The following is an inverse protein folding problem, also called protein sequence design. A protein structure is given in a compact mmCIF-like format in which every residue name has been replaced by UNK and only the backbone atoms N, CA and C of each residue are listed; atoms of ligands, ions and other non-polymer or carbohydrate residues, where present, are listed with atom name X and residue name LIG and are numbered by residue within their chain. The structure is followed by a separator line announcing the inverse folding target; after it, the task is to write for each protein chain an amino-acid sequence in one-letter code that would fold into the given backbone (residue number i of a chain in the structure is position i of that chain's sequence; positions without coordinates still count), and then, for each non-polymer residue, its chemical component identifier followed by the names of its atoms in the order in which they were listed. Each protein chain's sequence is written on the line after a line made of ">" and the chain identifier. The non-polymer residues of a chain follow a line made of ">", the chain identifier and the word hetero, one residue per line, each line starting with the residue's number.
data_IF_775313469552
#
_entry.id   IF_775313469552
#
_cell.length_a   1.000
_cell.length_b   1.000
_cell.length_c   1.000
_cell.angle_alpha   90.00
_cell.angle_beta   90.00
_cell.angle_gamma   90.00
#
_symmetry.space_group_name_H-M   'P 1'
#
loop_
_entity.id
_entity.type
_entity.pdbx_description
1 polymer ?
#
# COMPACT_ATOMS: atom_id res chain seq x y z
N UNK A 1 39.22 4.27 -32.59
CA UNK A 1 38.14 5.06 -33.43
C UNK A 1 36.65 4.22 -33.09
N UNK A 2 36.11 3.14 -33.85
CA UNK A 2 35.02 2.22 -33.82
C UNK A 2 34.68 1.59 -32.97
N UNK A 3 35.42 1.63 -31.33
CA UNK A 3 34.92 1.19 -30.58
C UNK A 3 34.29 1.84 -29.72
N UNK A 4 35.21 3.63 -29.80
CA UNK A 4 34.50 4.35 -29.46
C UNK A 4 33.06 5.38 -29.73
N UNK A 5 32.90 5.04 -30.78
CA UNK A 5 31.94 5.64 -31.90
C UNK A 5 30.63 4.19 -31.17
N UNK A 6 31.05 3.13 -31.46
CA UNK A 6 30.12 2.01 -30.47
C UNK A 6 29.84 1.99 -29.10
N UNK A 7 30.63 2.43 -28.72
CA UNK A 7 30.44 2.99 -26.78
C UNK A 7 29.42 3.90 -26.59
N UNK A 8 28.98 4.91 -27.81
CA UNK A 8 28.11 5.88 -27.66
C UNK A 8 26.48 5.24 -27.94
N UNK A 9 26.87 3.71 -28.79
CA UNK A 9 25.35 3.23 -29.11
C UNK A 9 24.30 2.59 -28.11
N UNK A 10 23.05 2.56 -28.01
CA UNK A 10 22.12 1.34 -27.50
C UNK A 10 23.08 0.37 -28.07
N UNK A 11 22.79 -0.79 -26.65
CA UNK A 11 23.13 -2.12 -27.02
C UNK A 11 22.29 -2.81 -27.91
N UNK A 12 21.66 -2.53 -28.67
CA UNK A 12 20.68 -3.50 -29.43
C UNK A 12 21.54 -2.87 -30.97
N UNK A 13 21.70 -1.14 -31.36
CA UNK A 13 22.30 -0.47 -32.34
C UNK A 13 23.97 -1.07 -32.22
N UNK A 14 24.92 -1.45 -31.54
CA UNK A 14 25.82 -1.21 -31.22
C UNK A 14 26.17 -3.05 -32.03
N UNK A 15 27.70 -2.41 -32.68
CA UNK A 15 28.30 -3.50 -33.91
C UNK A 15 28.98 -4.68 -32.41
N UNK A 16 29.00 -5.83 -32.82
CA UNK A 16 29.70 -7.04 -32.07
C UNK A 16 31.51 -6.79 -32.99
N UNK A 17 32.07 -8.02 -31.52
CA UNK A 17 33.58 -7.39 -32.49
C UNK A 17 34.08 -8.51 -33.50
N UNK A 18 33.23 -9.61 -33.81
CA UNK A 18 33.10 -10.40 -35.30
C UNK A 18 32.67 -9.28 -35.98
N UNK A 19 31.92 -8.73 -36.55
CA UNK A 19 31.48 -8.09 -37.15
C UNK A 19 32.78 -6.82 -37.80
N UNK A 20 33.02 -6.23 -36.55
CA UNK A 20 34.26 -5.00 -36.78
C UNK A 20 35.52 -5.87 -37.22
N UNK A 21 35.89 -7.53 -36.92
CA UNK A 21 36.72 -7.43 -37.53
C UNK A 21 36.48 -8.32 -39.01
N UNK A 22 35.75 -8.36 -39.44
CA UNK A 22 34.75 -8.75 -40.87
C UNK A 22 35.53 -7.43 -41.75
N UNK A 23 34.90 -6.38 -40.80
CA UNK A 23 34.99 -4.75 -41.70
C UNK A 23 36.45 -4.64 -41.51
N UNK A 24 37.41 -4.84 -40.34
CA UNK A 24 38.51 -4.56 -40.85
C UNK A 24 39.31 -5.73 -41.80
N UNK A 25 39.32 -6.65 -42.09
CA UNK A 25 39.97 -7.74 -43.18
C UNK A 25 39.38 -6.96 -44.41
N UNK A 26 38.37 -6.43 -44.93
CA UNK A 26 37.53 -6.18 -45.70
C UNK A 26 38.72 -4.79 -46.12
N UNK A 27 38.93 -3.82 -45.08
CA UNK A 27 40.16 -2.75 -45.26
C UNK A 27 41.47 -2.91 -45.63
N UNK A 28 41.94 -4.34 -45.34
CA UNK A 28 43.39 -5.05 -45.41
C UNK A 28 43.86 -4.97 -44.03
N UNK A 29 43.13 -5.71 -42.73
CA UNK A 29 43.79 -6.17 -41.51
C UNK A 29 44.49 -7.55 -42.29
N UNK A 30 45.51 -7.94 -42.10
CA UNK A 30 46.30 -9.01 -41.97
C UNK A 30 46.33 -9.78 -40.71
N UNK A 31 45.47 -9.20 -39.49
CA UNK A 31 46.18 -9.58 -38.07
C UNK A 31 45.09 -10.87 -37.92
N UNK A 32 45.05 -11.72 -36.67
CA UNK A 32 43.60 -12.31 -35.89
C UNK A 32 42.83 -11.55 -35.25
N UNK A 33 41.92 -11.95 -35.45
CA UNK A 33 40.37 -11.87 -34.28
C UNK A 33 40.99 -11.29 -33.18
N UNK A 34 41.80 -12.52 -32.53
CA UNK A 34 41.99 -12.53 -31.41
C UNK A 34 43.04 -11.49 -30.55
N UNK A 35 43.81 -10.47 -31.71
CA UNK A 35 44.43 -9.35 -31.71
C UNK A 35 43.39 -8.13 -31.25
N UNK A 36 42.45 -8.15 -32.51
CA UNK A 36 41.16 -7.14 -32.13
C UNK A 36 40.73 -7.34 -30.51
N UNK A 37 40.07 -8.28 -30.31
CA UNK A 37 39.78 -8.98 -29.03
C UNK A 37 40.54 -8.10 -28.05
N UNK A 38 42.27 -8.46 -28.04
CA UNK A 38 42.55 -8.27 -27.23
C UNK A 38 42.98 -6.06 -26.97
N UNK A 39 42.98 -5.48 -27.84
CA UNK A 39 43.10 -4.74 -28.44
C UNK A 39 41.08 -3.93 -28.20
N UNK A 40 40.36 -4.51 -27.74
CA UNK A 40 39.33 -4.25 -27.66
C UNK A 40 39.19 -3.96 -25.68
N UNK A 41 39.80 -4.91 -25.25
CA UNK A 41 39.86 -5.32 -23.95
C UNK A 41 41.06 -4.22 -23.49
N UNK A 42 42.10 -3.96 -23.92
CA UNK A 42 43.33 -3.13 -23.31
C UNK A 42 42.06 -1.90 -23.95
N UNK A 43 41.35 -1.58 -24.84
CA UNK A 43 40.59 0.01 -24.86
C UNK A 43 40.10 0.00 -24.08
N UNK A 44 39.13 -0.75 -23.62
CA UNK A 44 38.20 -1.01 -22.51
C UNK A 44 38.71 -0.93 -21.20
N UNK A 45 40.13 -1.99 -20.89
CA UNK A 45 40.96 -1.25 -19.50
C UNK A 45 40.97 0.26 -19.47
N UNK A 46 41.50 0.82 -20.50
CA UNK A 46 42.11 2.28 -20.65
C UNK A 46 41.09 2.97 -20.39
N UNK A 47 39.74 3.20 -21.26
CA UNK A 47 38.85 4.00 -20.87
C UNK A 47 38.17 3.77 -19.78
N UNK A 48 38.37 2.68 -18.72
CA UNK A 48 37.91 2.47 -17.60
C UNK A 48 39.01 3.88 -16.55
N UNK A 49 40.19 3.32 -16.80
CA UNK A 49 40.94 3.61 -15.93
C UNK A 49 41.26 5.22 -16.57
N UNK A 50 40.79 6.02 -17.73
CA UNK A 50 40.59 7.50 -17.94
C UNK A 50 39.66 7.65 -17.35
N UNK A 51 38.40 7.08 -17.20
CA UNK A 51 37.06 7.37 -16.73
C UNK A 51 37.17 7.61 -14.69
N UNK A 52 38.30 6.28 -14.44
CA UNK A 52 38.84 6.72 -12.85
C UNK A 52 39.93 7.91 -12.92
N UNK A 53 40.53 8.01 -13.61
CA UNK A 53 41.47 9.23 -13.65
C UNK A 53 41.21 10.33 -13.56
N UNK A 54 40.51 10.44 -14.79
CA UNK A 54 40.17 12.06 -15.67
C UNK A 54 38.69 12.59 -14.26
N UNK A 55 38.41 11.84 -13.33
CA UNK A 55 36.84 11.77 -12.56
C UNK A 55 37.32 12.34 -10.68
N UNK A 56 38.95 12.47 -10.79
CA UNK A 56 38.81 12.74 -9.13
C UNK A 56 39.28 14.58 -9.28
N UNK A 57 37.45 14.76 -9.51
CA UNK A 57 37.53 16.30 -8.89
C UNK A 57 38.36 16.88 -7.68
N UNK A 58 39.05 18.01 -7.40
CA UNK A 58 38.85 18.10 -5.98
C UNK A 58 37.96 18.68 -5.01
N UNK A 59 37.54 18.00 -4.53
CA UNK A 59 36.16 17.63 -3.71
C UNK A 59 36.39 18.41 -2.16
N UNK A 60 35.47 19.61 -2.23
CA UNK A 60 35.45 20.43 -0.56
C UNK A 60 34.60 19.31 0.00
N UNK A 61 35.03 19.15 1.01
CA UNK A 61 34.40 18.06 2.43
C UNK A 61 33.34 18.79 2.77
N UNK A 62 32.05 18.60 2.79
CA UNK A 62 31.16 18.82 3.64
C UNK A 62 30.50 18.64 4.83
N UNK A 63 30.54 19.28 5.49
CA UNK A 63 29.73 19.26 7.04
C UNK A 63 28.81 20.05 6.92
N UNK A 64 28.02 19.02 8.18
CA UNK A 64 26.68 18.88 8.58
C UNK A 64 26.34 18.99 9.76
N UNK A 65 25.21 20.06 10.45
CA UNK A 65 24.98 20.22 11.99
C UNK A 65 23.90 19.33 11.68
N UNK A 66 23.66 19.19 13.45
CA UNK A 66 22.53 18.22 13.53
C UNK A 66 21.05 18.69 13.10
N UNK A 67 20.55 18.02 12.81
CA UNK A 67 19.29 18.10 12.28
C UNK A 67 18.95 18.68 11.31
N UNK A 68 19.93 19.41 10.66
CA UNK A 68 20.71 20.20 9.54
C UNK A 68 20.10 20.00 8.36
N UNK A 69 20.52 18.47 7.81
CA UNK A 69 19.64 17.71 6.34
C UNK A 69 19.79 16.45 6.66
N UNK A 70 18.71 15.81 5.56
CA UNK A 70 18.94 14.39 4.80
C UNK A 70 18.86 14.68 3.80
N UNK A 71 19.60 13.46 3.43
CA UNK A 71 18.94 12.81 1.98
C UNK A 71 18.48 12.04 1.78
N UNK A 72 17.53 11.90 0.14
CA UNK A 72 16.84 11.50 -0.59
C UNK A 72 17.22 10.60 -1.62
N UNK A 73 17.20 9.44 -1.61
CA UNK A 73 17.49 8.37 -3.45
C UNK A 73 16.63 7.64 -3.42
N UNK A 74 16.20 7.17 -4.51
CA UNK A 74 15.67 6.27 -5.26
C UNK A 74 16.88 4.90 -5.76
N UNK A 75 16.47 3.29 -5.41
CA UNK A 75 17.50 2.42 -6.07
C UNK A 75 16.66 1.44 -6.17
N UNK A 76 17.10 0.43 -7.04
CA UNK A 76 16.44 -0.75 -7.54
C UNK A 76 17.10 -1.95 -6.63
N UNK A 77 16.11 -2.69 -6.01
CA UNK A 77 16.46 -4.26 -5.70
C UNK A 77 15.77 -5.35 -6.18
N UNK A 78 15.74 -6.62 -5.39
CA UNK A 78 15.09 -7.50 -5.62
C UNK A 78 15.04 -8.17 -4.08
N UNK A 79 13.87 -8.71 -3.63
CA UNK A 79 13.34 -9.79 -2.64
C UNK A 79 12.24 -10.81 -2.85
N UNK A 80 12.16 -11.84 -2.34
CA UNK A 80 11.33 -13.00 -2.34
C UNK A 80 10.33 -12.35 -1.21
N UNK A 81 9.00 -12.03 -2.38
CA UNK A 81 7.99 -11.84 -1.85
C UNK A 81 7.07 -12.98 -2.07
N UNK A 82 6.29 -13.49 -1.47
CA UNK A 82 5.17 -15.05 -1.66
C UNK A 82 5.74 -16.17 -2.28
N UNK A 83 6.82 -16.53 -2.07
CA UNK A 83 7.81 -17.47 -2.96
C UNK A 83 8.64 -17.19 -4.19
N UNK A 84 8.51 -15.76 -4.80
CA UNK A 84 9.13 -15.30 -6.11
C UNK A 84 9.68 -14.24 -5.75
N UNK A 85 10.55 -13.92 -6.82
CA UNK A 85 11.45 -12.79 -6.66
C UNK A 85 10.66 -11.57 -7.33
N UNK A 86 10.81 -10.35 -7.16
CA UNK A 86 10.34 -9.29 -7.08
C UNK A 86 11.03 -8.30 -7.09
N UNK A 87 11.37 -7.36 -8.09
CA UNK A 87 12.14 -6.33 -8.64
C UNK A 87 11.34 -5.21 -7.59
N UNK A 88 11.88 -4.00 -6.79
CA UNK A 88 11.32 -3.10 -5.59
C UNK A 88 12.14 -2.09 -6.48
N UNK A 89 11.19 -1.01 -5.76
CA UNK A 89 12.08 0.47 -5.66
C UNK A 89 12.23 0.80 -4.13
N UNK A 90 13.52 0.87 -4.06
CA UNK A 90 13.53 0.98 -2.67
C UNK A 90 13.81 2.85 -2.26
N UNK A 91 13.22 3.04 -2.07
CA UNK A 91 13.58 5.01 -1.25
C UNK A 91 14.40 4.93 -0.20
N UNK A 92 15.73 5.38 0.16
CA UNK A 92 16.60 5.58 0.78
C UNK A 92 16.73 7.01 1.38
N UNK A 93 16.47 7.19 2.77
CA UNK A 93 16.65 8.40 3.83
C UNK A 93 18.14 8.51 4.20
N UNK A 94 19.06 9.20 4.45
CA UNK A 94 19.67 8.97 5.50
C UNK A 94 20.53 10.84 5.79
N UNK A 95 19.93 10.11 7.07
CA UNK A 95 20.62 11.83 7.60
C UNK A 95 22.05 12.19 7.52
N UNK A 96 22.33 13.59 7.15
CA UNK A 96 23.23 13.84 6.75
C UNK A 96 24.71 14.03 8.15
N UNK A 97 24.17 14.41 9.38
CA UNK A 97 25.26 14.48 10.62
C UNK A 97 25.44 13.36 11.02
N UNK A 98 24.46 12.11 11.25
CA UNK A 98 24.55 10.78 12.21
C UNK A 98 24.60 9.66 11.50
N UNK A 99 24.47 9.86 9.79
CA UNK A 99 24.78 9.07 9.42
C UNK A 99 23.29 8.31 9.49
N UNK A 100 22.61 8.09 10.28
CA UNK A 100 21.61 7.11 10.02
C UNK A 100 21.06 6.91 8.68
N UNK A 101 20.15 5.77 8.85
CA UNK A 101 19.81 5.76 7.35
C UNK A 101 18.09 5.14 7.25
N UNK A 102 17.64 4.79 6.92
CA UNK A 102 16.21 4.34 6.87
C UNK A 102 15.78 4.21 5.18
N UNK A 103 15.23 2.69 5.38
CA UNK A 103 15.13 2.17 3.70
C UNK A 103 13.40 1.31 3.78
N UNK A 104 12.71 1.98 2.76
CA UNK A 104 11.48 1.49 2.54
C UNK A 104 11.03 1.02 0.85
N UNK A 105 10.68 -0.50 0.45
CA UNK A 105 10.41 -0.82 -0.75
C UNK A 105 9.30 -0.50 -0.67
N UNK A 106 9.23 -0.19 -2.07
CA UNK A 106 7.66 -0.04 -2.84
C UNK A 106 7.84 -1.16 -4.29
N UNK A 107 7.05 -1.17 -4.96
CA UNK A 107 6.49 -1.86 -6.14
C UNK A 107 6.93 -1.28 -7.48
N UNK A 108 6.55 0.51 -6.92
CA UNK A 108 6.78 1.69 -8.10
C UNK A 108 7.69 2.78 -7.33
N UNK A 109 8.07 3.94 -8.39
CA UNK A 109 8.56 4.82 -8.36
C UNK A 109 7.44 6.14 -8.29
N UNK A 110 6.24 6.27 -7.41
CA UNK A 110 5.33 7.35 -7.92
C UNK A 110 5.55 8.35 -6.55
N UNK A 111 4.61 9.31 -7.29
CA UNK A 111 4.77 10.67 -5.96
C UNK A 111 3.75 10.13 -4.33
N UNK A 112 2.40 9.22 -4.89
CA UNK A 112 2.18 8.50 -3.74
C UNK A 112 3.18 7.74 -2.64
N UNK A 113 3.94 7.35 -3.35
CA UNK A 113 5.08 6.35 -2.58
C UNK A 113 5.94 6.83 -1.87
N UNK A 114 6.40 8.29 -2.92
CA UNK A 114 7.90 9.31 -2.27
C UNK A 114 6.90 9.77 -0.88
N UNK A 115 5.40 10.30 -1.23
CA UNK A 115 4.83 10.96 -0.11
C UNK A 115 4.58 10.01 1.48
N UNK A 116 4.36 8.87 0.99
CA UNK A 116 4.21 7.97 1.65
C UNK A 116 5.63 7.50 2.32
N UNK A 117 6.85 7.23 2.01
CA UNK A 117 8.26 7.03 2.41
C UNK A 117 8.41 8.18 3.06
N UNK A 118 8.35 9.12 3.23
CA UNK A 118 8.99 10.54 3.59
C UNK A 118 8.13 10.62 5.18
N UNK A 119 7.08 10.12 5.20
CA UNK A 119 6.18 9.94 6.41
C UNK A 119 7.01 9.17 7.11
N UNK A 120 6.67 7.48 6.65
CA UNK A 120 7.75 6.63 7.24
C UNK A 120 9.14 6.80 8.35
N UNK A 121 10.02 7.83 7.22
CA UNK A 121 11.40 7.77 7.20
C UNK A 121 11.33 8.36 8.75
N UNK A 122 10.43 10.07 8.44
CA UNK A 122 10.19 10.72 9.99
C UNK A 122 9.52 10.74 11.05
N UNK A 123 8.61 9.34 10.91
CA UNK A 123 8.54 8.29 11.82
C UNK A 123 9.73 7.61 12.47
N UNK A 124 10.45 7.05 11.84
CA UNK A 124 11.19 6.40 12.30
C UNK A 124 12.32 7.09 12.68
N UNK A 125 13.03 8.36 12.49
CA UNK A 125 13.78 9.04 12.91
C UNK A 125 12.85 9.96 14.15
N UNK A 126 11.79 10.15 14.57
CA UNK A 126 10.98 10.56 15.39
C UNK A 126 11.24 12.40 15.31
N UNK A 127 11.49 12.97 14.54
CA UNK A 127 11.45 14.42 14.02
C UNK A 127 11.98 14.39 12.25
N UNK A 128 12.22 15.55 11.87
CA UNK A 128 12.24 16.26 10.53
C UNK A 128 13.71 16.93 10.36
N UNK A 129 14.29 16.90 9.56
CA UNK A 129 15.66 17.39 9.70
C UNK A 129 15.43 18.82 8.94
N UNK A 130 15.82 20.12 8.60
CA UNK A 130 15.49 21.40 8.26
C UNK A 130 15.23 21.59 6.82
N UNK A 131 16.50 20.25 6.40
CA UNK A 131 16.87 20.57 4.71
C UNK A 131 16.61 19.09 4.08
N UNK A 132 15.98 18.96 2.95
CA UNK A 132 16.22 18.00 2.41
C UNK A 132 17.06 17.94 1.05
N UNK A 133 17.60 17.01 0.65
CA UNK A 133 18.65 16.99 -0.35
C UNK A 133 18.29 15.86 -1.09
N UNK A 134 18.20 16.28 -2.14
CA UNK A 134 16.90 15.57 -3.57
C UNK A 134 18.11 14.96 -4.67
N UNK A 135 17.93 14.13 -5.79
CA UNK A 135 18.04 13.95 -6.59
C UNK A 135 17.42 14.91 -7.87
N UNK A 136 17.52 15.71 -9.04
CA UNK A 136 16.55 15.78 -10.16
C UNK A 136 15.16 14.79 -10.20
N UNK A 137 15.13 13.87 -9.30
CA UNK A 137 13.61 12.79 -9.77
C UNK A 137 12.21 13.46 -10.70
N UNK A 138 12.17 12.61 -11.43
CA UNK A 138 11.07 13.01 -12.24
C UNK A 138 9.58 13.24 -10.95
N UNK A 139 9.70 12.36 -9.80
CA UNK A 139 8.63 12.48 -8.71
C UNK A 139 9.14 13.79 -7.96
N UNK A 140 9.40 14.52 -8.02
CA UNK A 140 9.64 15.88 -7.17
C UNK A 140 9.64 17.14 -8.22
N UNK A 141 10.68 16.83 -9.32
CA UNK A 141 10.55 17.66 -10.34
C UNK A 141 9.58 17.72 -11.83
N UNK A 142 9.03 18.23 -12.09
CA UNK A 142 8.05 18.41 -13.27
C UNK A 142 8.48 18.71 -14.71
N UNK A 143 9.55 19.74 -14.50
CA UNK A 143 10.52 19.42 -15.96
C UNK A 143 11.41 20.76 -15.08
N UNK A 144 12.96 20.36 -15.60
CA UNK A 144 14.09 21.08 -15.35
C UNK A 144 13.70 22.55 -16.24
N UNK A 145 14.26 23.47 -15.79
CA UNK A 145 14.28 24.69 -16.58
C UNK A 145 15.80 25.02 -17.26
N UNK A 146 16.19 26.32 -17.45
CA UNK A 146 17.95 26.65 -17.55
C UNK A 146 17.71 27.75 -16.11
N UNK A 147 19.27 27.08 -16.08
CA UNK A 147 19.68 27.36 -14.28
C UNK A 147 19.09 26.33 -13.05
N UNK A 148 18.55 27.66 -12.15
CA UNK A 148 18.14 27.12 -10.78
C UNK A 148 16.57 26.84 -10.40
N UNK A 149 16.13 27.71 -12.04
CA UNK A 149 14.35 27.33 -11.96
C UNK A 149 14.08 25.95 -12.00
N UNK A 150 13.14 25.38 -11.28
CA UNK A 150 13.11 24.00 -11.28
C UNK A 150 11.80 24.14 -10.92
N UNK A 151 9.90 23.56 -12.30
CA UNK A 151 8.90 23.52 -11.74
C UNK A 151 9.13 22.15 -10.66
N UNK A 152 8.96 22.67 -9.51
CA UNK A 152 8.65 21.65 -8.92
C UNK A 152 6.90 21.41 -8.82
N UNK A 153 6.85 19.80 -8.55
CA UNK A 153 5.18 19.15 -8.38
C UNK A 153 4.63 20.08 -7.33
N UNK A 154 3.56 20.68 -7.74
CA UNK A 154 2.67 21.03 -6.87
C UNK A 154 2.30 20.25 -5.31
N UNK A 155 1.92 19.19 -5.61
CA UNK A 155 1.98 18.07 -4.63
C UNK A 155 3.29 17.90 -3.42
N UNK A 156 4.62 18.18 -4.15
CA UNK A 156 6.22 17.77 -2.92
C UNK A 156 5.65 19.12 -2.66
N UNK A 157 5.64 20.27 -3.04
CA UNK A 157 5.83 21.77 -2.24
C UNK A 157 5.01 22.15 -1.46
N UNK A 158 3.55 20.68 -1.65
CA UNK A 158 2.48 21.14 -0.26
C UNK A 158 2.84 19.83 0.59
N UNK A 159 3.70 18.76 0.30
CA UNK A 159 4.42 18.03 1.31
C UNK A 159 5.62 18.66 2.63
N UNK A 160 6.28 19.60 1.49
CA UNK A 160 7.54 19.92 1.91
C UNK A 160 6.99 21.14 3.00
N UNK A 161 6.04 22.17 2.36
CA UNK A 161 5.17 23.13 3.41
C UNK A 161 4.77 22.26 4.81
N UNK A 162 3.49 21.26 4.38
CA UNK A 162 3.63 20.71 5.72
C UNK A 162 4.51 20.28 6.82
N UNK A 163 5.44 19.94 6.30
CA UNK A 163 6.80 19.54 6.98
C UNK A 163 7.50 20.36 7.07
N UNK A 164 7.53 21.76 6.84
CA UNK A 164 8.63 22.73 7.01
C UNK A 164 9.94 22.53 6.94
N UNK A 165 10.10 22.15 5.75
CA UNK A 165 11.40 21.70 5.22
C UNK A 165 12.14 22.26 4.28
N UNK A 166 13.39 22.71 3.51
CA UNK A 166 13.41 23.33 2.71
C UNK A 166 13.78 22.11 1.98
N UNK A 167 13.70 22.26 0.41
CA UNK A 167 13.94 20.64 -0.56
C UNK A 167 15.21 21.46 -1.34
N UNK A 168 16.50 21.13 -1.46
CA UNK A 168 16.94 21.27 -2.40
C UNK A 168 17.43 19.98 -3.38
N UNK A 169 17.86 20.61 -4.14
CA UNK A 169 17.74 19.51 -5.85
C UNK A 169 19.34 19.79 -6.03
N UNK A 170 19.96 18.79 -6.30
CA UNK A 170 21.20 18.59 -6.82
C UNK A 170 21.04 19.42 -8.22
N UNK A 171 22.56 20.01 -8.58
CA UNK A 171 22.64 19.98 -10.28
C UNK A 171 22.84 19.15 -11.27
N UNK A 172 21.97 18.89 -12.37
CA UNK A 172 22.15 18.10 -13.34
C UNK A 172 23.56 17.77 -13.72
N UNK A 173 24.09 16.43 -14.09
CA UNK A 173 25.88 16.58 -13.90
C UNK A 173 26.73 16.88 -12.98
N UNK A 174 26.37 17.03 -11.79
CA UNK A 174 26.96 17.30 -10.65
C UNK A 174 27.54 16.38 -9.91
N UNK A 175 27.86 15.18 -10.00
CA UNK A 175 28.27 14.21 -9.31
C UNK A 175 29.42 14.11 -8.16
N UNK A 176 29.89 15.48 -8.02
CA UNK A 176 31.00 15.92 -7.08
C UNK A 176 30.58 16.95 -5.87
N UNK A 177 28.86 17.01 -5.83
CA UNK A 177 28.29 17.37 -4.87
C UNK A 177 27.54 16.20 -3.77
N UNK A 178 27.99 14.71 -4.25
CA UNK A 178 27.44 13.66 -3.76
C UNK A 178 28.53 12.31 -3.40
N UNK A 179 29.92 13.24 -3.63
CA UNK A 179 31.01 12.38 -3.61
C UNK A 179 31.14 11.23 -2.11
N UNK A 180 31.17 12.22 -0.55
CA UNK A 180 31.39 11.47 0.15
C UNK A 180 30.48 10.30 1.23
N UNK A 181 28.91 10.57 -0.06
CA UNK A 181 27.95 9.48 0.45
C UNK A 181 27.83 8.25 -0.59
N UNK A 182 28.23 8.16 -1.87
CA UNK A 182 28.05 7.49 -2.43
C UNK A 182 28.98 6.21 -2.53
N UNK A 183 30.04 6.29 -1.73
CA UNK A 183 30.88 4.87 -1.77
C UNK A 183 30.54 4.17 -0.21
N UNK A 184 29.85 5.20 0.73
CA UNK A 184 29.03 4.30 1.96
C UNK A 184 28.01 3.55 1.53
N UNK A 185 27.22 4.32 1.05
CA UNK A 185 25.74 3.23 0.55
C UNK A 185 25.90 2.11 -0.42
N UNK A 186 26.98 2.02 -1.39
CA UNK A 186 27.10 0.99 -1.82
C UNK A 186 27.52 -0.43 -1.02
N UNK A 187 28.59 0.22 -0.35
CA UNK A 187 29.21 -0.85 0.63
C UNK A 187 27.98 -1.03 1.68
N UNK A 188 26.88 -0.18 2.43
CA UNK A 188 26.19 -0.53 3.57
C UNK A 188 25.05 -1.38 2.71
N UNK A 189 24.50 -1.30 1.47
CA UNK A 189 23.17 -2.25 0.92
C UNK A 189 23.73 -3.40 0.86
N UNK A 190 25.17 -4.34 0.34
CA UNK A 190 25.11 -5.56 0.40
C UNK A 190 25.14 -5.94 1.72
N UNK A 191 25.86 -5.66 3.15
CA UNK A 191 25.53 -5.63 4.52
C UNK A 191 24.19 -5.91 4.70
N UNK A 192 23.22 -5.12 4.17
CA UNK A 192 21.73 -4.89 4.31
C UNK A 192 21.05 -6.21 4.15
N UNK A 193 21.06 -6.24 2.39
CA UNK A 193 20.51 -7.75 2.33
C UNK A 193 21.17 -9.23 2.47
N UNK A 194 22.26 -8.93 3.36
CA UNK A 194 22.62 -10.27 3.88
C UNK A 194 22.09 -10.72 4.74
N UNK A 195 21.42 -12.22 4.27
CA UNK A 195 20.43 -12.85 4.99
C UNK A 195 19.01 -12.45 4.98
N UNK A 196 18.61 -11.98 3.91
CA UNK A 196 16.98 -11.52 3.58
C UNK A 196 16.58 -12.98 3.91
N UNK A 197 15.26 -13.41 4.38
CA UNK A 197 14.13 -14.18 4.33
C UNK A 197 13.50 -13.95 3.32
N UNK A 198 12.68 -15.32 3.15
CA UNK A 198 11.40 -14.77 2.12
C UNK A 198 10.25 -14.44 3.26
N UNK A 199 9.61 -13.55 2.50
CA UNK A 199 8.70 -12.22 2.90
C UNK A 199 7.27 -12.86 2.41
N UNK A 200 6.34 -13.25 3.44
CA UNK A 200 4.79 -13.27 2.88
C UNK A 200 4.24 -11.91 2.36
N UNK A 201 4.72 -10.71 2.60
CA UNK A 201 3.95 -9.54 1.96
C UNK A 201 5.46 -8.34 2.02
N UNK A 202 4.54 -7.29 0.84
CA UNK A 202 5.97 -6.28 1.25
C UNK A 202 5.59 -5.45 2.35
N UNK A 203 4.64 -5.32 3.38
CA UNK A 203 4.69 -4.89 4.59
C UNK A 203 5.47 -5.30 5.68
N UNK A 204 5.44 -7.26 5.28
CA UNK A 204 6.12 -7.67 6.26
C UNK A 204 8.16 -7.64 5.79
N UNK A 205 8.37 -7.34 4.49
CA UNK A 205 9.49 -6.53 4.34
C UNK A 205 9.60 -5.45 4.85
N UNK A 206 8.94 -4.80 4.54
CA UNK A 206 9.23 -3.29 5.07
C UNK A 206 9.64 -2.92 7.16
N UNK A 207 8.22 -3.85 7.64
CA UNK A 207 9.00 -4.25 8.84
C UNK A 207 9.86 -4.78 9.28
N UNK A 208 10.83 -5.44 8.15
CA UNK A 208 12.11 -6.36 8.47
C UNK A 208 13.24 -5.26 8.43
N UNK A 209 12.84 -4.40 7.35
CA UNK A 209 14.06 -3.64 6.50
C UNK A 209 13.86 -2.23 7.76
N UNK A 210 13.35 -2.19 8.66
CA UNK A 210 12.95 -0.88 9.52
C UNK A 210 13.88 -1.41 10.81
N UNK A 211 13.66 -2.51 11.01
CA UNK A 211 14.19 -3.24 12.03
C UNK A 211 16.21 -3.92 11.58
N UNK A 212 15.99 -3.98 10.97
CA UNK A 212 17.53 -4.23 10.20
C UNK A 212 18.38 -2.95 10.46
N UNK A 213 17.57 -1.72 9.57
CA UNK A 213 18.58 -0.50 9.20
C UNK A 213 18.93 -0.11 11.18
N UNK A 214 17.77 -0.38 11.90
CA UNK A 214 18.19 -0.20 13.50
C UNK A 214 19.39 -0.85 14.12
N UNK A 215 18.96 -1.70 13.79
CA UNK A 215 20.30 -2.88 14.29
C UNK A 215 21.49 -2.70 13.32
N UNK A 216 22.16 -2.44 12.31
CA UNK A 216 23.29 -1.79 11.84
C UNK A 216 23.29 -0.07 12.55
N UNK A 217 22.17 0.46 12.43
CA UNK A 217 23.07 1.74 13.36
C UNK A 217 23.96 1.36 14.61
N UNK A 218 23.37 0.33 15.00
CA UNK A 218 24.22 -0.33 16.52
C UNK A 218 26.19 -0.57 16.00
N UNK A 219 25.48 -1.27 15.06
CA UNK A 219 26.92 -2.09 14.52
C UNK A 219 28.34 -1.08 13.62
N UNK A 220 27.44 -0.11 12.68
CA UNK A 220 28.42 0.70 11.88
C UNK A 220 28.93 1.82 12.87
N UNK A 221 30.50 2.02 12.56
CA UNK A 221 30.75 3.18 13.10
C UNK A 221 30.39 4.40 12.29
N UNK A 222 30.59 5.58 12.96
CA UNK A 222 31.02 6.70 12.14
C UNK A 222 31.73 7.25 11.62
N UNK A 223 31.47 7.56 9.98
CA UNK A 223 33.35 8.10 9.89
C UNK A 223 33.77 9.00 10.11
N UNK A 224 33.41 10.09 10.82
CA UNK A 224 34.27 11.06 11.33
C UNK A 224 34.34 11.43 12.90
N UNK A 225 33.09 10.37 12.97
CA UNK A 225 33.61 10.45 14.87
C UNK A 225 33.76 9.08 15.28
N UNK A 226 34.32 9.42 16.42
CA UNK A 226 34.28 7.92 17.31
C UNK A 226 33.22 7.70 17.99
N UNK A 227 32.31 7.21 17.41
CA UNK A 227 31.21 6.63 17.86
C UNK A 227 30.47 5.90 16.73
N UNK A 228 29.28 5.10 17.20
CA UNK A 228 28.44 4.53 16.67
C UNK A 228 27.30 5.45 15.99
N UNK A 229 26.67 4.71 14.78
CA UNK A 229 25.64 5.29 13.95
C UNK A 229 24.41 5.89 14.96
N UNK A 230 24.37 4.82 16.03
CA UNK A 230 23.44 5.08 16.65
C UNK A 230 23.27 6.46 17.77
N UNK A 231 24.71 6.07 18.85
CA UNK A 231 24.69 6.89 19.57
C UNK A 231 24.58 8.54 18.79
N UNK A 232 25.63 8.30 17.93
CA UNK A 232 25.40 9.80 16.95
C UNK A 232 24.32 10.45 16.62
N UNK A 233 23.06 9.02 15.73
CA UNK A 233 21.91 9.32 16.39
C UNK A 233 20.90 9.92 17.41
N UNK A 234 21.05 9.39 18.57
CA UNK A 234 20.85 9.63 19.92
C UNK A 234 20.91 11.53 19.98
N UNK A 235 22.04 11.63 20.23
CA UNK A 235 22.42 12.84 19.92
C UNK A 235 21.97 14.08 18.93
N UNK A 236 21.19 13.45 17.49
CA UNK A 236 21.08 14.56 16.51
C UNK A 236 19.47 14.61 16.99
N UNK A 237 18.74 13.64 17.47
CA UNK A 237 17.42 13.43 17.81
C UNK A 237 16.41 14.65 18.22
N UNK A 238 17.27 15.10 19.22
CA UNK A 238 16.96 16.64 19.77
C UNK A 238 16.71 17.73 19.19
N UNK A 239 17.42 17.97 18.06
CA UNK A 239 18.05 19.09 16.96
C UNK A 239 16.98 18.84 15.93
N UNK A 240 16.11 18.19 15.53
CA UNK A 240 15.24 17.55 14.67
C UNK A 240 13.82 18.07 14.94
N UNK A 241 12.98 19.04 13.74
CA UNK A 241 11.75 19.71 14.03
C UNK A 241 11.14 18.88 14.49
N UNK A 242 10.38 19.16 15.12
CA UNK A 242 8.87 18.12 15.48
C UNK A 242 7.96 17.58 14.37
N UNK A 243 7.64 16.40 15.03
CA UNK A 243 6.96 15.74 13.46
C UNK A 243 5.72 16.00 13.62
N UNK A 244 4.49 16.98 12.77
CA UNK A 244 3.17 17.10 12.68
C UNK A 244 2.76 15.59 11.91
N UNK A 245 1.32 15.73 11.90
CA UNK A 245 0.57 15.03 11.30
C UNK A 245 0.50 14.27 10.05
N UNK A 246 0.39 13.76 9.89
CA UNK A 246 0.82 12.73 8.15
C UNK A 246 0.27 13.46 7.43
N UNK A 247 0.71 13.80 6.20
CA UNK A 247 0.06 14.68 5.18
C UNK A 247 -0.17 13.63 4.40
N UNK A 248 -1.76 13.97 3.86
CA UNK A 248 -2.73 13.77 3.08
C UNK A 248 -2.16 13.03 1.77
N UNK A 249 -1.31 12.30 1.68
CA UNK A 249 -0.27 11.32 0.56
C UNK A 249 -1.10 10.87 -1.08
N UNK A 250 -2.59 11.22 -0.86
CA UNK A 250 -3.41 10.85 -2.18
C UNK A 250 -2.77 11.43 -3.76
N UNK A 251 -2.82 10.99 -4.84
CA UNK A 251 -2.53 11.30 -5.95
C UNK A 251 -4.28 11.06 -6.61
N UNK A 252 -5.33 12.46 -6.75
CA UNK A 252 -6.94 12.38 -7.33
C UNK A 252 -6.57 12.33 -8.68
N UNK A 253 -7.80 11.14 -9.01
CA UNK A 253 -7.62 11.10 -10.94
C UNK A 253 -9.36 10.88 -11.00
N UNK A 254 -10.15 11.81 -11.81
CA UNK A 254 -11.05 11.87 -11.80
C UNK A 254 -11.29 10.58 -13.18
N UNK A 255 -12.31 9.59 -12.11
CA UNK A 255 -12.36 8.26 -13.36
C UNK A 255 -14.12 8.17 -13.21
N UNK A 256 -14.57 7.94 -14.55
CA UNK A 256 -15.71 6.89 -14.93
C UNK A 256 -16.15 5.73 -14.30
N UNK A 257 -17.15 5.67 -14.05
CA UNK A 257 -17.64 4.42 -13.16
C UNK A 257 -18.20 3.55 -14.41
N UNK A 258 -18.22 2.16 -14.48
CA UNK A 258 -18.70 1.59 -15.53
C UNK A 258 -20.10 1.39 -15.35
N UNK A 259 -21.28 0.50 -16.26
CA UNK A 259 -21.99 0.08 -16.06
C UNK A 259 -22.07 -1.20 -15.12
N UNK A 260 -21.08 -1.61 -14.85
CA UNK A 260 -21.09 -3.12 -13.93
C UNK A 260 -20.73 -2.40 -12.88
N UNK A 261 -20.01 -1.05 -12.14
CA UNK A 261 -19.92 -0.66 -11.45
C UNK A 261 -18.35 -0.90 -10.87
N UNK A 262 -17.56 -0.91 -12.07
CA UNK A 262 -16.20 -0.70 -11.64
C UNK A 262 -15.23 0.47 -12.08
N UNK A 263 -14.15 0.40 -11.28
CA UNK A 263 -13.11 1.46 -11.82
C UNK A 263 -12.01 0.99 -12.08
N UNK A 264 -11.14 1.48 -13.54
CA UNK A 264 -10.19 0.23 -14.01
C UNK A 264 -8.89 1.56 -13.54
N UNK A 265 -7.80 0.85 -12.74
CA UNK A 265 -6.60 1.78 -12.48
C UNK A 265 -5.37 0.43 -12.41
N UNK A 266 -4.46 1.06 -13.12
CA UNK A 266 -3.13 0.36 -13.10
C UNK A 266 -3.39 -1.10 -13.96
N UNK A 267 -4.50 -1.30 -14.76
CA UNK A 267 -4.69 -2.34 -15.27
C UNK A 267 -5.95 -3.34 -14.68
N UNK A 268 -5.92 -2.97 -13.05
CA UNK A 268 -7.09 -4.07 -12.42
C UNK A 268 -8.31 -3.15 -12.22
N UNK A 269 -9.43 -3.77 -11.66
CA UNK A 269 -10.67 -3.23 -11.82
C UNK A 269 -10.87 -3.30 -9.93
N UNK A 270 -11.88 -2.54 -9.78
CA UNK A 270 -12.28 -1.88 -8.74
C UNK A 270 -14.17 -1.69 -8.65
N UNK A 271 -14.47 -2.68 -7.90
CA UNK A 271 -16.04 -1.97 -7.39
C UNK A 271 -16.18 -0.73 -6.87
N UNK A 272 -17.25 -0.23 -6.75
CA UNK A 272 -18.05 1.29 -6.34
C UNK A 272 -19.51 1.00 -6.10
N UNK A 273 -20.27 1.39 -5.24
CA UNK A 273 -21.19 0.88 -5.35
C UNK A 273 -22.51 1.61 -6.35
N UNK A 274 -23.12 0.59 -6.37
CA UNK A 274 -24.14 0.33 -8.11
C UNK A 274 -24.83 1.82 -7.89
N UNK A 275 -24.94 2.46 -6.89
CA UNK A 275 -25.29 3.76 -6.77
C UNK A 275 -24.65 4.57 -8.15
N UNK A 276 -23.88 4.16 -7.90
CA UNK A 276 -22.21 5.70 -8.82
C UNK A 276 -21.90 4.79 -10.38
N UNK A 277 -22.73 3.97 -10.95
CA UNK A 277 -22.79 3.57 -11.90
C UNK A 277 -22.87 4.41 -12.85
N UNK A 278 -21.59 4.10 -14.08
CA UNK A 278 -21.83 5.25 -15.16
C UNK A 278 -21.84 6.84 -14.49
N UNK A 279 -21.53 7.31 -13.44
CA UNK A 279 -20.92 8.27 -12.75
C UNK A 279 -19.49 8.64 -13.30
N UNK A 280 -19.28 9.87 -12.79
CA UNK A 280 -17.47 10.55 -12.96
C UNK A 280 -17.71 10.48 -11.11
N UNK A 281 -16.23 9.76 -10.86
CA UNK A 281 -16.20 10.02 -9.33
C UNK A 281 -14.47 10.48 -9.36
N UNK A 282 -14.12 10.79 -8.21
CA UNK A 282 -12.91 11.08 -7.58
C UNK A 282 -12.14 9.64 -7.14
N UNK A 283 -10.67 9.33 -7.42
CA UNK A 283 -10.26 8.14 -7.41
C UNK A 283 -8.75 8.62 -6.75
N UNK A 284 -8.98 8.43 -5.51
CA UNK A 284 -7.47 9.15 -4.48
C UNK A 284 -7.11 8.06 -4.37
N UNK A 285 -5.35 7.70 -4.67
CA UNK A 285 -4.29 6.71 -5.31
C UNK A 285 -3.41 7.38 -3.71
N UNK A 286 -3.57 5.91 -2.60
CA UNK A 286 -2.24 5.92 -1.77
C UNK A 286 -1.42 4.86 -2.44
N UNK A 287 -0.03 4.84 -1.68
CA UNK A 287 0.52 4.05 -1.65
C UNK A 287 0.23 2.55 -1.76
N UNK A 288 -0.87 2.11 -0.62
CA UNK A 288 -1.29 0.76 -0.64
C UNK A 288 -2.58 0.70 -0.91
N UNK A 289 -3.57 1.96 -0.72
CA UNK A 289 -4.65 1.38 -0.91
C UNK A 289 -5.39 2.63 -2.26
N UNK A 290 -6.93 2.33 -2.08
CA UNK A 290 -7.43 2.92 -3.53
C UNK A 290 -8.53 3.52 -3.07
N UNK A 291 -8.87 4.92 -2.50
CA UNK A 291 -10.13 5.69 -2.07
C UNK A 291 -10.78 6.16 -3.34
N UNK A 292 -12.41 5.27 -3.38
CA UNK A 292 -13.24 6.15 -4.09
C UNK A 292 -13.62 7.53 -3.44
N UNK A 293 -14.04 8.15 -3.76
CA UNK A 293 -14.85 9.70 -3.39
C UNK A 293 -16.08 10.30 -4.66
N UNK A 294 -16.92 10.67 -4.19
CA UNK A 294 -18.49 11.79 -4.58
C UNK A 294 -18.66 12.59 -3.74
N UNK A 295 -19.29 13.47 -4.62
CA UNK A 295 -19.77 14.63 -3.30
C UNK A 295 -19.19 14.68 -2.30
N UNK A 296 -18.00 14.75 -2.21
CA UNK A 296 -17.18 14.76 -1.05
C UNK A 296 -17.11 13.63 -0.38
N UNK A 297 -17.96 12.72 -0.14
CA UNK A 297 -17.91 11.83 0.37
C UNK A 297 -17.24 10.30 0.17
N UNK A 298 -16.43 9.55 1.17
CA UNK A 298 -15.93 8.31 0.64
C UNK A 298 -16.91 7.27 0.45
N UNK A 299 -16.54 6.85 -0.68
CA UNK A 299 -17.94 5.66 -1.12
C UNK A 299 -17.15 4.94 -1.37
N UNK A 300 -15.88 4.11 -1.46
CA UNK A 300 -15.31 2.69 -1.66
C UNK A 300 -13.63 2.62 -0.92
N UNK A 301 -13.35 2.01 -0.72
CA UNK A 301 -11.94 1.59 -0.32
C UNK A 301 -11.87 0.23 -0.25
N UNK A 302 -10.63 0.26 -1.58
CA UNK A 302 -9.79 -0.75 -2.14
C UNK A 302 -8.10 -1.23 -1.66
N UNK A 303 -7.73 -2.37 -0.84
CA UNK A 303 -6.28 -2.18 -1.16
C UNK A 303 -5.94 -2.19 -2.79
N UNK A 304 -4.16 -1.91 -2.88
CA UNK A 304 -4.11 -1.09 -4.13
C UNK A 304 -3.37 -3.05 -4.67
N UNK A 305 -3.70 -3.33 -6.08
CA UNK A 305 -3.50 -4.18 -6.15
C UNK A 305 -1.99 -3.71 -7.57
N UNK A 306 -0.92 -4.32 -7.00
CA UNK A 306 0.63 -4.23 -8.23
C UNK A 306 0.43 -5.45 -9.12
N UNK A 307 0.25 -5.34 -10.27
CA UNK A 307 0.38 -6.40 -11.15
C UNK A 307 1.97 -7.00 -11.01
N UNK A 308 2.05 -8.44 -10.85
CA UNK A 308 3.08 -8.87 -11.48
C UNK A 308 3.15 -9.09 -12.44
N UNK A 309 4.56 -9.04 -13.00
CA UNK A 309 4.81 -9.12 -14.26
C UNK A 309 4.64 -10.70 -14.85
N UNK A 310 3.79 -10.94 -16.03
CA UNK A 310 3.32 -11.90 -16.69
C UNK A 310 1.89 -12.50 -17.16
N UNK A 311 1.21 -11.74 -16.08
CA UNK A 311 0.18 -11.98 -15.61
C UNK A 311 -0.75 -11.19 -16.53
N UNK A 312 -1.23 -11.24 -17.94
CA UNK A 312 -1.60 -10.68 -19.08
C UNK A 312 -3.12 -10.27 -18.53
N UNK A 313 -3.46 -10.83 -17.93
CA UNK A 313 -5.11 -10.08 -17.32
C UNK A 313 -4.88 -9.25 -16.03
N UNK A 314 -5.85 -8.28 -15.78
CA UNK A 314 -5.66 -7.51 -14.69
C UNK A 314 -6.59 -8.32 -13.82
N UNK A 315 -6.27 -8.08 -12.69
CA UNK A 315 -7.49 -8.39 -11.52
C UNK A 315 -8.67 -7.83 -11.37
N UNK A 316 -9.91 -8.83 -10.61
CA UNK A 316 -11.04 -7.74 -10.64
C UNK A 316 -10.95 -7.29 -9.05
N UNK A 317 -11.12 -6.72 -8.04
CA UNK A 317 -12.04 -6.68 -6.80
C UNK A 317 -13.07 -6.33 -6.77
N UNK A 318 -14.06 -7.65 -6.43
CA UNK A 318 -15.22 -7.00 -5.99
C UNK A 318 -15.57 -6.92 -4.85
N UNK A 319 -16.18 -6.04 -4.09
CA UNK A 319 -17.06 -6.09 -2.71
C UNK A 319 -18.69 -6.16 -3.14
N UNK A 320 -19.08 -7.08 -2.57
CA UNK A 320 -20.74 -7.62 -2.78
C UNK A 320 -21.56 -6.65 -2.48
N UNK A 321 -21.22 -6.46 -1.57
CA UNK A 321 -21.90 -5.11 -0.36
C UNK A 321 -22.32 -3.90 -2.05
N UNK A 322 -21.87 -3.52 -2.32
CA UNK A 322 -21.87 -2.59 -3.72
C UNK A 322 -22.55 -3.16 -4.60
N UNK A 323 -22.92 -4.47 -4.46
CA UNK A 323 -24.09 -4.86 -5.60
C UNK A 323 -25.47 -5.15 -4.92
N UNK A 324 -26.01 -5.16 -3.75
CA UNK A 324 -26.86 -5.69 -2.83
C UNK A 324 -28.28 -4.57 -3.27
N UNK A 325 -28.24 -3.26 -3.25
CA UNK A 325 -29.42 -2.42 -3.45
C UNK A 325 -29.76 -2.81 -5.47
N UNK A 326 -28.77 -3.39 -6.58
CA UNK A 326 -29.10 -3.51 -7.33
C UNK A 326 -29.42 -5.23 -7.32
N UNK A 327 -29.21 -6.12 -6.68
CA UNK A 327 -29.74 -7.52 -6.16
C UNK A 327 -31.02 -7.49 -5.66
N UNK A 328 -31.65 -6.86 -4.67
CA UNK A 328 -32.98 -6.27 -4.47
C UNK A 328 -34.15 -6.13 -6.02
N UNK A 329 -33.33 -5.79 -6.88
CA UNK A 329 -34.09 -5.61 -7.93
C UNK A 329 -34.22 -6.43 -8.92
N UNK A 330 -33.01 -7.36 -8.89
CA UNK A 330 -32.76 -8.36 -9.90
C UNK A 330 -32.39 -9.43 -8.77
N UNK A 331 -33.11 -10.44 -8.35
CA UNK A 331 -32.55 -11.20 -7.83
C UNK A 331 -31.89 -12.99 -8.49
N UNK A 332 -32.16 -12.70 -9.54
CA UNK A 332 -31.44 -13.96 -10.58
C UNK A 332 -29.74 -13.21 -10.64
N UNK A 333 -29.78 -12.39 -10.33
CA UNK A 333 -28.59 -12.19 -10.56
C UNK A 333 -27.42 -13.01 -9.34
N UNK A 334 -28.02 -13.35 -8.44
CA UNK A 334 -27.49 -13.87 -7.39
C UNK A 334 -26.88 -15.20 -7.55
N UNK A 335 -26.94 -16.08 -8.81
CA UNK A 335 -27.22 -17.42 -9.01
C UNK A 335 -25.58 -17.16 -9.98
N UNK A 336 -25.55 -16.14 -10.79
CA UNK A 336 -24.02 -16.13 -12.06
C UNK A 336 -23.26 -15.19 -11.55
N UNK A 337 -23.50 -14.25 -10.57
CA UNK A 337 -22.95 -13.04 -10.12
C UNK A 337 -21.29 -12.97 -9.74
N UNK A 338 -20.49 -12.44 -10.29
CA UNK A 338 -19.38 -12.65 -9.74
C UNK A 338 -19.02 -12.03 -8.92
N UNK A 339 -19.23 -10.46 -8.43
CA UNK A 339 -19.21 -10.43 -7.19
C UNK A 339 -19.75 -11.58 -5.71
N UNK A 340 -20.69 -12.10 -6.35
CA UNK A 340 -21.22 -12.64 -4.96
C UNK A 340 -20.56 -14.56 -4.89
N UNK A 341 -19.65 -14.98 -5.83
CA UNK A 341 -18.72 -15.84 -5.73
C UNK A 341 -17.49 -15.86 -4.51
N UNK A 342 -17.51 -14.20 -4.03
CA UNK A 342 -16.67 -14.70 -3.19
C UNK A 342 -17.17 -13.99 -1.23
N UNK A 343 -18.51 -14.62 -1.83
CA UNK A 343 -19.18 -14.74 -0.23
C UNK A 343 -19.24 -15.09 0.84
N UNK A 344 -18.99 -15.06 1.74
CA UNK A 344 -18.63 -15.54 3.30
C UNK A 344 -19.51 -17.06 3.52
N UNK A 345 -18.42 -18.47 4.09
CA UNK A 345 -18.67 -19.39 4.25
C UNK A 345 -20.85 -19.79 4.26
N UNK A 346 -20.58 -19.29 5.72
CA UNK A 346 -21.97 -18.75 6.39
C UNK A 346 -23.08 -18.91 4.71
N UNK A 347 -22.96 -17.36 4.12
CA UNK A 347 -23.96 -17.06 3.37
C UNK A 347 -24.03 -17.67 2.12
N UNK A 348 -22.60 -18.26 2.06
CA UNK A 348 -22.60 -19.82 0.39
C UNK A 348 -23.60 -21.17 0.86
N UNK A 349 -23.29 -21.56 2.05
CA UNK A 349 -23.92 -22.55 2.35
C UNK A 349 -25.70 -22.76 2.82
N UNK A 350 -25.69 -21.57 3.47
CA UNK A 350 -27.38 -21.00 3.72
C UNK A 350 -27.86 -20.64 1.61
N UNK A 351 -27.45 -20.13 0.35
CA UNK A 351 -27.76 -20.04 -0.88
C UNK A 351 -27.80 -20.96 -1.29
N UNK A 352 -26.74 -22.57 -1.17
CA UNK A 352 -26.97 -23.78 -1.50
C UNK A 352 -27.85 -24.08 -0.87
N UNK A 353 -28.70 -24.31 -0.16
CA UNK A 353 -30.15 -24.72 0.90
C UNK A 353 -31.34 -23.90 0.16
N UNK A 354 -31.63 -22.42 -0.23
CA UNK A 354 -32.16 -22.00 -0.09
C UNK A 354 -32.70 -22.09 -1.46
N UNK A 355 -31.51 -22.12 -2.95
CA UNK A 355 -31.55 -21.33 -4.05
C UNK A 355 -32.57 -23.18 -4.45
N UNK A 356 -32.78 -24.32 -3.85
CA UNK A 356 -32.93 -25.85 -4.15
C UNK A 356 -34.61 -25.08 -3.89
N UNK A 357 -35.07 -24.18 -2.91
CA UNK A 357 -36.53 -23.84 -2.65
C UNK A 357 -37.24 -23.18 -4.25
N UNK A 358 -38.53 -23.18 -4.19
CA UNK A 358 -39.10 -22.21 -5.17
C UNK A 358 -39.35 -20.80 -4.38
N UNK A 359 -38.50 -19.40 -4.83
CA UNK A 359 -38.34 -18.74 -4.38
C UNK A 359 -37.38 -17.96 -3.46
N UNK A 360 -36.53 -19.00 -2.87
CA UNK A 360 -35.30 -18.95 -2.03
C UNK A 360 -34.08 -18.13 -2.95
N UNK A 361 -34.32 -17.58 -4.44
CA UNK A 361 -33.70 -16.82 -4.57
C UNK A 361 -34.29 -15.31 -4.38
N UNK A 362 -35.18 -14.69 -4.02
CA UNK A 362 -35.91 -13.60 -3.34
C UNK A 362 -35.30 -13.76 -1.30
N UNK A 363 -35.94 -14.70 -1.15
CA UNK A 363 -35.56 -14.93 0.25
C UNK A 363 -34.01 -14.50 0.83
N UNK A 364 -32.89 -15.37 0.00
CA UNK A 364 -31.43 -15.07 0.31
C UNK A 364 -31.43 -13.49 -0.06
N UNK A 365 -31.79 -13.24 -1.09
CA UNK A 365 -31.17 -11.88 -1.34
C UNK A 365 -31.86 -10.65 -0.76
N UNK A 366 -33.33 -10.89 0.45
CA UNK A 366 -33.86 -10.19 1.18
C UNK A 366 -32.67 -10.31 2.58
N UNK A 367 -32.50 -11.76 2.85
CA UNK A 367 -31.29 -11.58 4.17
C UNK A 367 -29.96 -11.27 3.73
N UNK A 368 -29.32 -11.06 2.40
CA UNK A 368 -28.33 -9.98 2.41
C UNK A 368 -28.51 -9.07 2.10
N UNK A 369 -30.00 -8.37 2.42
CA UNK A 369 -29.83 -7.12 1.98
C UNK A 369 -30.29 -6.71 3.74
N UNK A 370 -30.37 -7.44 4.80
CA UNK A 370 -29.73 -7.34 6.04
C UNK A 370 -28.56 -6.20 6.76
N UNK A 371 -27.69 -6.73 5.61
CA UNK A 371 -26.31 -5.96 5.83
C UNK A 371 -26.33 -4.75 5.54
N UNK A 372 -27.59 -4.43 4.72
CA UNK A 372 -27.74 -3.03 4.63
C UNK A 372 -28.05 -1.74 5.79
N UNK A 373 -28.95 -2.72 6.81
CA UNK A 373 -29.53 -2.44 7.81
C UNK A 373 -28.88 -2.69 9.79
N UNK A 374 -28.28 -3.35 9.38
CA UNK A 374 -27.61 -4.16 10.91
C UNK A 374 -26.16 -4.44 10.26
N UNK A 375 -25.71 -4.61 11.58
CA UNK A 375 -24.37 -5.05 11.92
C UNK A 375 -24.07 -6.39 10.61
N UNK A 376 -23.04 -6.05 9.95
CA UNK A 376 -22.99 -7.51 9.32
C UNK A 376 -22.48 -8.65 10.02
N UNK A 377 -22.25 -9.13 11.32
CA UNK A 377 -21.09 -9.31 12.35
C UNK A 377 -22.70 -10.39 12.61
N UNK A 378 -23.44 -9.82 13.28
CA UNK A 378 -24.95 -10.10 13.79
C UNK A 378 -25.86 -10.36 12.71
N UNK A 379 -25.76 -10.52 11.15
CA UNK A 379 -26.29 -10.70 10.51
C UNK A 379 -25.62 -13.01 9.76
N UNK A 380 -24.35 -12.32 10.03
CA UNK A 380 -23.72 -13.55 10.18
C UNK A 380 -23.71 -15.06 11.06
N UNK A 381 -23.59 -14.29 12.10
CA UNK A 381 -24.40 -15.02 13.56
C UNK A 381 -25.56 -15.56 13.33
N UNK A 382 -26.01 -15.06 13.13
CA UNK A 382 -27.89 -15.31 12.85
C UNK A 382 -28.08 -16.50 12.03
N UNK A 383 -27.22 -16.29 10.69
CA UNK A 383 -27.29 -17.43 9.67
C UNK A 383 -26.64 -18.51 10.07
N UNK A 384 -25.44 -18.52 10.74
CA UNK A 384 -24.53 -19.81 11.30
C UNK A 384 -25.52 -20.21 12.22
N UNK A 385 -26.32 -19.97 13.43
CA UNK A 385 -27.15 -20.62 14.24
C UNK A 385 -28.41 -20.84 13.65
N UNK A 386 -29.06 -20.62 12.37
CA UNK A 386 -29.67 -20.39 11.46
C UNK A 386 -29.69 -22.21 10.95
N UNK A 387 -28.15 -22.49 10.57
CA UNK A 387 -27.43 -23.51 9.93
C UNK A 387 -27.50 -24.17 11.04
N UNK A 388 -26.89 -24.88 11.76
CA UNK A 388 -26.79 -25.16 13.03
C UNK A 388 -28.36 -26.02 13.23
N UNK A 389 -29.06 -25.40 13.59
CA UNK A 389 -30.78 -25.79 13.40
C UNK A 389 -31.16 -26.14 12.79
N UNK A 390 -30.12 -26.73 11.69
CA UNK A 390 -30.77 -27.51 10.45
C UNK A 390 -31.78 -27.32 9.31
N UNK A 391 -32.22 -26.23 9.86
CA UNK A 391 -33.59 -26.23 8.80
C UNK A 391 -33.66 -24.64 8.46
N UNK A 392 -32.88 -23.45 7.84
CA UNK A 392 -32.84 -22.44 7.96
C UNK A 392 -33.74 -21.94 7.02
N UNK A 393 -34.65 -21.05 7.13
CA UNK A 393 -35.01 -20.49 6.56
C UNK A 393 -35.17 -18.57 6.75
N UNK A 394 -35.70 -17.61 6.28
CA UNK A 394 -35.67 -16.14 6.01
C UNK A 394 -36.07 -15.71 7.77
N UNK A 395 -37.33 -16.65 7.89
CA UNK A 395 -38.06 -15.95 9.09
C UNK A 395 -37.17 -16.34 10.01
N UNK A 396 -36.49 -17.56 10.19
CA UNK A 396 -36.06 -17.80 11.38
C UNK A 396 -34.38 -17.26 10.95
N UNK A 397 -33.62 -16.88 10.09
CA UNK A 397 -32.53 -16.22 10.11
C UNK A 397 -33.59 -14.35 11.31
N UNK A 398 -34.18 -14.25 10.81
CA UNK A 398 -34.69 -12.72 10.86
C UNK A 398 -35.51 -12.70 12.61
N UNK A 399 -35.42 -14.19 13.20
CA UNK A 399 -36.02 -14.51 14.43
C UNK A 399 -34.55 -14.04 15.39
N UNK A 400 -33.65 -15.23 14.75
CA UNK A 400 -32.08 -15.19 15.53
C UNK A 400 -31.59 -14.20 15.24
N UNK A 401 -31.90 -13.08 14.02
CA UNK A 401 -31.22 -11.71 14.49
C UNK A 401 -31.85 -10.86 15.23
N UNK A 402 -33.24 -10.72 15.18
CA UNK A 402 -33.84 -9.83 16.21
C UNK A 402 -33.55 -10.34 17.99
N UNK A 403 -33.34 -11.40 18.09
CA UNK A 403 -32.88 -11.64 19.60
C UNK A 403 -31.36 -11.16 19.42
N UNK A 404 -30.72 -12.14 18.85
CA UNK A 404 -29.21 -11.29 18.97
C UNK A 404 -28.88 -9.67 18.93
N UNK A 405 -30.41 -8.78 17.90
CA UNK A 405 -30.20 -7.22 18.60
C UNK A 405 -31.29 -6.75 19.49
N UNK A 406 -31.77 -7.36 19.88
CA UNK A 406 -32.79 -7.35 21.09
C UNK A 406 -32.00 -6.72 22.17
N UNK A 407 -32.23 -5.28 22.71
CA UNK A 407 -32.08 -4.91 23.88
C UNK A 407 -32.32 -5.83 25.07
N UNK A 408 -31.59 -5.75 25.96
CA UNK A 408 -31.89 -6.52 27.57
C UNK A 408 -32.80 -5.77 28.06
N UNK A 409 -34.29 -6.54 28.37
CA UNK A 409 -35.36 -5.82 29.58
C UNK A 409 -34.79 -4.76 30.31
N UNK A 410 -35.64 -4.10 30.52
CA UNK A 410 -34.76 -3.03 31.66
C UNK A 410 -34.99 -3.68 32.93
N UNK A 411 -34.05 -3.58 33.82
CA UNK A 411 -33.72 -4.09 34.62
C UNK A 411 -34.97 -3.96 35.58
N UNK A 412 -35.71 -4.81 36.83
CA UNK A 412 -36.55 -5.10 37.94
C UNK A 412 -36.36 -3.92 38.06
N UNK A 413 -37.30 -3.11 38.45
CA UNK A 413 -37.44 -1.68 39.36
C UNK A 413 -37.52 -2.48 40.71
N UNK A 414 -36.81 -1.91 41.71
CA UNK A 414 -36.87 -2.36 42.95
C UNK A 414 -37.64 -2.08 43.83
N UNK A 415 -38.52 -3.31 44.11
CA UNK A 415 -40.25 -2.72 44.94
C UNK A 415 -39.99 -2.33 46.29
N UNK A 416 -40.38 -1.47 46.40
CA UNK A 416 -40.57 -0.83 48.08
C UNK A 416 -40.74 -1.88 48.88
N UNK A 417 -40.10 -2.29 50.11
CA UNK A 417 -40.44 -3.36 50.84
C UNK A 417 -42.45 -3.10 51.59
N UNK A 418 -42.82 -2.08 51.55
CA UNK A 418 -44.07 -1.56 51.95
C UNK A 418 -45.16 -1.97 50.55
N UNK A 419 -44.51 -2.14 49.47
CA UNK A 419 -45.88 -2.78 48.37
C UNK A 419 -45.55 -4.22 48.41
N UNK A 420 -45.54 -5.14 49.62
CA UNK A 420 -45.51 -6.81 49.60
C UNK A 420 -47.04 -6.76 49.93
N UNK A 421 -47.57 -7.49 48.86
CA UNK A 421 -49.19 -7.95 48.98
C UNK A 421 -49.24 -9.08 50.39
N UNK A 422 -50.19 -8.07 51.39
CA UNK A 422 -50.01 -8.77 52.63
C UNK A 422 -51.43 -10.08 52.06
N UNK A 423 -52.16 -10.07 51.41
CA UNK A 423 -52.73 -10.86 50.50
C UNK A 423 -52.44 -11.58 48.88
N UNK A 424 -51.64 -12.16 48.88
CA UNK A 424 -51.24 -13.19 47.80
C UNK A 424 -51.87 -13.60 47.00
N UNK A 425 -52.59 -12.81 45.43
CA UNK A 425 -53.93 -13.42 44.71
C UNK A 425 -53.34 -14.89 44.56
N UNK A 426 -54.48 -15.98 44.90
CA UNK A 426 -53.94 -17.07 44.38
C UNK A 426 -54.88 -17.51 43.19
N UNK A 427 -53.81 -17.56 42.43
CA UNK A 427 -54.08 -18.14 41.10
C UNK A 427 -55.36 -19.34 41.03
N UNK A 428 -56.73 -19.05 41.64
CA UNK A 428 -57.48 -20.19 41.92
C UNK A 428 -58.50 -20.15 40.72
N UNK A 429 -58.30 -20.74 39.77
CA UNK A 429 -59.61 -20.94 38.64
C UNK A 429 -60.94 -21.26 39.10
N UNK A 430 -61.09 -21.91 39.91
CA UNK A 430 -62.16 -22.68 40.56
C UNK A 430 -63.30 -20.97 41.26
N UNK A 431 -62.40 -20.49 41.04
CA UNK A 431 -63.38 -19.19 41.14
C UNK A 431 -64.42 -18.72 40.23
N UNK A 432 -63.87 -19.40 39.03
CA UNK A 432 -64.93 -19.11 37.65
C UNK A 432 -66.06 -20.25 37.57
N UNK A 433 -65.79 -21.36 38.30
CA UNK A 433 -66.96 -22.57 38.56
C UNK A 433 -67.60 -22.09 39.65
N UNK A 434 -67.24 -21.67 40.75
CA UNK A 434 -68.40 -20.98 41.45
C UNK A 434 -69.47 -20.14 40.79
N UNK A 435 -68.96 -19.00 39.73
CA UNK A 435 -69.84 -18.19 38.99
C UNK A 435 -71.04 -19.31 38.60
N UNK A 436 -70.39 -20.41 37.78
CA UNK A 436 -71.32 -21.14 36.34
C UNK A 436 -72.27 -21.48 37.41
N UNK A 437 -71.89 -21.99 38.83
CA UNK A 437 -73.54 -22.60 39.24
C UNK A 437 -74.21 -21.56 39.69
N UNK A 438 -73.73 -20.60 40.29
CA UNK A 438 -74.73 -19.50 40.19
C UNK A 438 -75.62 -19.31 39.56
N UNK A 439 -75.45 -19.46 38.28
CA UNK A 439 -76.30 -19.97 37.12
C UNK A 439 -77.19 -20.69 36.91
N UNK A 440 -77.38 -21.62 36.86
CA UNK A 440 -77.83 -23.33 36.94
C UNK A 440 -78.76 -23.29 38.35
N UNK A 441 -78.89 -22.05 39.26
CA UNK A 441 -79.72 -22.44 40.14
C UNK A 441 -80.66 -21.37 40.20
N UNK A 442 -81.07 -20.47 39.27
CA UNK A 442 -81.78 -19.07 38.79
C UNK A 442 -82.48 -20.21 37.90
#
# INVERSE_FOLDING_TARGET
>A
QWLSTEHKKTKKLRRNLRSMYRDLVALGFTGSYDRVCAFARQWKDSEQFKAQTSGKGCFIPLRFACGEAFQFDWSEDFARIAGKQVKLQIAQFKLAHSRAFVLRAYYQQKHEMLFDAHWHAFQIFGGIPKRGIYDNMKTAVDSVGRGKERRVNQRFTAMVSHYLFDAQFCNPASGWEKGQIEKNVQDSRQRLWQGAPDFQSLADLNVWLEHRCKALWSELRHPELDQTVQEAFADEQGELMALPNAFDAFVEQTKRVTSTCLVHHEGNRYSVPASYANRAISLRIYADKLVMAAEGQHIAEHPRLFGSGHARRGHTQYDWHHYLSVLQKKPGALRNGAPFAELPPAFKKLQSILLQRPGGDRDMVEILALVLHHDEGAVLSAVELALECGKPSKEHVLNLLGRLTEEPPPKPIPIPKGLRLTLEPQANVNRYDSLRRAHDAA
#
